data_IF_071803246146
#
_entry.id   IF_071803246146
#
_cell.length_a   1.000
_cell.length_b   1.000
_cell.length_c   1.000
_cell.angle_alpha   90.00
_cell.angle_beta   90.00
_cell.angle_gamma   90.00
#
_symmetry.space_group_name_H-M   'P 1'
#
loop_
_entity.id
_entity.type
_entity.pdbx_description
1 polymer ?
#
# COMPACT_ATOMS: atom_id res chain seq x y z
N UNK A 1 -11.54 29.36 -10.19
CA UNK A 1 -11.04 29.67 -9.08
C UNK A 1 -11.40 28.67 -7.92
N UNK A 2 -12.82 28.52 -7.62
CA UNK A 2 -13.22 27.81 -6.53
C UNK A 2 -12.63 26.55 -6.74
N UNK A 3 -13.14 25.47 -7.55
CA UNK A 3 -12.59 24.63 -7.79
C UNK A 3 -11.17 24.03 -8.02
N UNK A 4 -10.14 24.82 -7.94
CA UNK A 4 -8.75 24.71 -8.23
C UNK A 4 -8.54 25.35 -6.66
N UNK A 5 -8.83 26.06 -5.77
CA UNK A 5 -8.67 26.31 -4.15
C UNK A 5 -9.22 25.23 -3.80
N UNK A 6 -10.57 24.17 -3.86
CA UNK A 6 -10.77 23.06 -3.22
C UNK A 6 -9.77 22.10 -3.36
N UNK A 7 -9.28 21.80 -4.34
CA UNK A 7 -7.88 20.81 -5.30
C UNK A 7 -6.92 21.33 -4.24
N UNK A 8 -6.60 22.09 -4.32
CA UNK A 8 -5.23 22.35 -3.66
C UNK A 8 -5.74 22.33 -2.30
N UNK A 9 -6.73 22.91 -1.51
CA UNK A 9 -6.67 22.63 -0.17
C UNK A 9 -6.95 21.27 0.54
N UNK A 10 -7.52 20.33 -0.49
CA UNK A 10 -7.67 18.82 -0.41
C UNK A 10 -6.52 18.63 -0.42
N UNK A 11 -5.27 18.41 -1.10
CA UNK A 11 -4.22 17.44 -1.51
C UNK A 11 -3.03 18.39 -0.18
N UNK A 12 -3.57 19.84 0.04
CA UNK A 12 -2.48 20.22 1.98
C UNK A 12 -2.94 18.64 2.70
N UNK A 13 -4.75 19.58 2.96
CA UNK A 13 -5.04 18.28 3.96
C UNK A 13 -4.44 17.03 3.39
N UNK A 14 -4.84 16.15 2.67
CA UNK A 14 -3.75 14.75 2.67
C UNK A 14 -2.65 14.46 2.74
N UNK A 15 -1.74 16.00 2.30
CA UNK A 15 -0.50 15.07 2.84
C UNK A 15 -0.36 15.72 4.30
N UNK A 16 -1.12 16.91 4.87
CA UNK A 16 -1.03 16.58 6.57
C UNK A 16 -1.16 15.33 7.09
N UNK A 17 -2.79 14.42 6.70
CA UNK A 17 -3.07 13.59 7.40
C UNK A 17 -2.16 12.27 7.12
N UNK A 18 -1.88 12.04 5.69
CA UNK A 18 -0.32 11.22 5.69
C UNK A 18 0.52 11.57 6.66
N UNK A 19 1.22 12.55 6.73
CA UNK A 19 2.14 12.88 8.16
C UNK A 19 1.78 12.83 9.55
N UNK A 20 0.27 12.78 9.39
CA UNK A 20 0.42 12.29 10.81
C UNK A 20 0.37 10.76 11.13
N UNK A 21 -0.40 10.36 9.83
CA UNK A 21 -0.36 8.61 9.80
C UNK A 21 0.81 7.81 10.15
N UNK A 22 1.58 8.64 9.54
CA UNK A 22 3.15 8.36 9.52
C UNK A 22 3.51 8.31 11.22
N UNK A 23 3.35 9.43 11.45
CA UNK A 23 3.66 9.63 12.93
C UNK A 23 3.42 8.57 14.01
N UNK A 24 1.60 8.37 14.11
CA UNK A 24 1.05 7.04 14.42
C UNK A 24 1.54 6.08 14.24
N UNK A 25 2.26 5.99 13.07
CA UNK A 25 2.78 4.53 12.31
C UNK A 25 3.97 4.36 13.00
N UNK A 26 4.92 4.70 13.35
CA UNK A 26 5.79 4.93 13.72
C UNK A 26 5.92 4.50 15.42
N UNK A 27 4.99 6.08 15.82
CA UNK A 27 5.02 5.03 17.75
C UNK A 27 4.24 3.86 18.22
N UNK A 28 3.62 3.36 17.01
CA UNK A 28 2.84 2.13 17.19
C UNK A 28 3.86 1.25 16.74
N UNK A 29 4.90 0.59 16.00
CA UNK A 29 6.26 0.26 15.33
C UNK A 29 6.98 0.29 16.45
N UNK A 30 7.32 1.63 16.95
CA UNK A 30 8.51 1.27 18.38
C UNK A 30 7.83 0.59 19.53
N UNK A 31 6.42 0.65 19.47
CA UNK A 31 5.66 0.33 20.72
C UNK A 31 5.76 -1.38 20.67
N UNK A 32 5.35 -1.94 19.33
CA UNK A 32 5.70 -2.99 19.35
C UNK A 32 6.99 -3.99 19.46
N UNK A 33 8.12 -3.21 18.77
CA UNK A 33 9.17 -3.33 18.81
C UNK A 33 9.72 -3.78 20.35
N UNK A 34 9.57 -2.58 21.09
CA UNK A 34 9.63 -2.12 22.78
C UNK A 34 9.43 -3.64 23.47
N UNK A 35 7.75 -3.68 23.17
CA UNK A 35 6.92 -5.04 23.68
C UNK A 35 7.86 -6.34 23.49
N UNK A 36 7.85 -6.67 22.28
CA UNK A 36 8.58 -8.03 21.68
C UNK A 36 10.31 -7.98 22.36
N UNK A 37 11.06 -6.87 22.83
CA UNK A 37 12.37 -7.11 22.84
C UNK A 37 12.34 -7.48 24.72
N UNK A 38 11.07 -7.21 25.16
CA UNK A 38 11.19 -7.56 26.58
C UNK A 38 10.45 -9.07 26.98
N UNK A 39 9.59 -9.19 25.71
CA UNK A 39 9.07 -10.44 25.66
C UNK A 39 8.80 -11.17 24.21
N UNK A 40 10.10 -11.71 24.35
CA UNK A 40 10.49 -12.95 22.95
C UNK A 40 9.41 -13.79 22.71
N UNK A 41 8.89 -13.93 21.70
CA UNK A 41 7.75 -14.65 21.08
C UNK A 41 8.56 -16.29 21.04
N UNK A 42 7.99 -17.19 21.36
CA UNK A 42 8.34 -18.48 20.79
C UNK A 42 7.84 -18.98 19.81
N UNK A 43 6.87 -18.21 18.92
CA UNK A 43 6.42 -18.44 17.59
C UNK A 43 7.42 -17.33 16.77
N UNK A 44 7.81 -18.55 15.79
CA UNK A 44 8.45 -18.03 14.71
C UNK A 44 8.05 -17.27 13.75
N UNK A 45 7.01 -17.07 13.26
CA UNK A 45 6.01 -16.61 12.91
C UNK A 45 6.13 -14.60 13.21
N UNK A 46 5.84 -14.69 14.63
CA UNK A 46 6.16 -13.43 14.90
C UNK A 46 7.29 -12.74 15.15
N UNK A 47 8.74 -14.07 15.20
CA UNK A 47 9.74 -13.61 15.32
C UNK A 47 10.32 -13.00 14.07
N UNK A 48 9.74 -13.60 12.89
CA UNK A 48 9.84 -13.08 11.61
C UNK A 48 9.12 -11.71 11.18
N UNK A 49 8.17 -11.16 11.89
CA UNK A 49 7.36 -10.23 11.56
C UNK A 49 8.01 -9.18 12.34
N UNK A 50 8.44 -9.74 13.72
CA UNK A 50 9.16 -7.99 14.50
C UNK A 50 10.30 -7.85 13.46
N UNK A 51 11.34 -9.35 13.02
CA UNK A 51 12.65 -9.05 12.39
C UNK A 51 12.73 -8.24 11.61
N UNK A 52 11.66 -8.01 10.44
CA UNK A 52 11.30 -7.69 9.05
C UNK A 52 10.56 -6.13 9.61
N UNK A 53 10.04 -6.02 10.57
CA UNK A 53 9.82 -4.51 11.14
C UNK A 53 10.65 -3.92 11.70
N UNK A 54 11.88 -4.88 12.33
CA UNK A 54 12.49 -4.03 12.98
C UNK A 54 13.56 -3.43 11.85
N UNK A 55 13.58 -3.07 10.56
CA UNK A 55 14.25 -2.80 9.32
C UNK A 55 13.34 -1.81 8.50
N UNK A 56 11.59 -2.03 8.56
CA UNK A 56 10.90 -1.35 7.71
C UNK A 56 10.02 -0.63 8.75
N UNK A 57 8.89 -0.14 7.99
CA UNK A 57 7.93 1.01 8.11
C UNK A 57 7.05 0.01 8.70
N UNK A 58 6.02 0.09 9.89
CA UNK A 58 4.68 -0.51 9.72
C UNK A 58 3.82 -0.31 8.59
N UNK A 59 3.57 -1.38 8.06
CA UNK A 59 2.69 -1.49 6.69
C UNK A 59 1.35 -1.99 7.27
N UNK A 60 0.47 -2.41 6.37
CA UNK A 60 -0.20 -3.38 5.98
C UNK A 60 0.20 -5.24 5.88
N UNK A 61 1.03 -5.35 4.86
CA UNK A 61 1.57 -6.27 4.80
C UNK A 61 3.12 -6.34 5.64
N UNK A 62 3.31 -8.07 6.09
CA UNK A 62 5.00 -7.86 6.99
C UNK A 62 5.86 -9.11 5.99
N UNK A 63 6.60 -8.60 6.09
CA UNK A 63 7.65 -9.76 5.21
C UNK A 63 8.19 -9.62 3.87
N UNK A 64 9.02 -9.69 3.47
CA UNK A 64 9.96 -9.96 2.57
C UNK A 64 8.94 -10.36 0.61
N UNK A 65 7.94 -10.62 0.94
CA UNK A 65 7.10 -10.95 -0.39
C UNK A 65 6.59 -9.95 -1.18
N UNK A 66 6.20 -8.85 -0.04
CA UNK A 66 5.98 -8.31 -0.79
C UNK A 66 6.86 -6.74 -1.57
N UNK A 67 8.25 -6.91 -1.38
CA UNK A 67 9.20 -6.07 -2.06
C UNK A 67 9.24 -6.31 -3.29
N UNK A 68 8.91 -7.53 -4.14
CA UNK A 68 8.86 -7.98 -5.83
C UNK A 68 7.83 -6.59 -6.54
N UNK A 69 6.92 -6.22 -5.52
CA UNK A 69 5.98 -5.12 -5.81
C UNK A 69 5.98 -3.81 -6.11
N UNK A 70 6.58 -3.25 -7.15
CA UNK A 70 6.26 -1.56 -7.44
C UNK A 70 5.28 -1.10 -8.33
N UNK A 71 4.92 -0.51 -7.43
CA UNK A 71 3.31 0.82 -8.22
C UNK A 71 3.55 0.90 -9.81
N UNK A 72 5.21 1.33 -9.41
CA UNK A 72 5.27 2.56 -10.43
C UNK A 72 5.63 1.36 -12.10
N UNK A 73 5.79 0.13 -11.62
CA UNK A 73 5.81 -0.92 -12.87
C UNK A 73 4.90 -1.20 -13.55
N UNK A 74 3.60 -0.89 -12.72
CA UNK A 74 2.01 -1.50 -13.20
C UNK A 74 1.91 -0.85 -14.32
N UNK A 75 1.47 -1.24 -15.38
CA UNK A 75 1.20 -0.48 -17.21
C UNK A 75 -0.43 -0.39 -16.60
N UNK A 76 -1.13 0.95 -17.14
CA UNK A 76 -2.20 1.10 -16.89
C UNK A 76 -2.54 1.76 -18.57
N UNK A 77 -4.05 1.24 -18.66
CA UNK A 77 -4.27 1.99 -20.17
C UNK A 77 -5.36 2.18 -19.67
N UNK A 78 -5.85 3.27 -21.03
CA UNK A 78 -7.15 3.27 -21.04
C UNK A 78 -7.91 3.14 -22.06
N UNK A 79 -9.22 2.81 -21.54
CA UNK A 79 -10.23 2.57 -23.17
C UNK A 79 -10.98 3.93 -23.61
N UNK A 80 -11.10 4.39 -24.43
CA UNK A 80 -10.72 5.11 -25.29
C UNK A 80 -12.47 5.62 -25.19
N UNK A 81 -13.08 4.48 -25.89
CA UNK A 81 -14.58 4.44 -26.34
C UNK A 81 -15.48 4.55 -24.83
N UNK A 82 -15.38 3.84 -23.38
CA UNK A 82 -16.05 3.89 -22.30
C UNK A 82 -15.03 4.71 -21.66
N UNK A 83 -13.88 5.72 -21.56
CA UNK A 83 -13.38 6.44 -20.48
C UNK A 83 -13.11 5.46 -19.35
N UNK A 84 -12.69 4.43 -19.65
CA UNK A 84 -12.56 4.03 -18.27
C UNK A 84 -10.54 2.81 -18.15
N UNK A 85 -9.68 3.45 -16.79
CA UNK A 85 -8.77 3.05 -17.43
C UNK A 85 -8.56 1.59 -17.17
N UNK A 86 -7.52 0.57 -17.30
CA UNK A 86 -7.76 -0.94 -16.99
C UNK A 86 -5.93 -0.91 -17.17
N UNK A 87 -5.67 -2.27 -16.09
CA UNK A 87 -4.62 -2.93 -16.43
C UNK A 87 -4.76 -4.32 -17.08
N UNK A 88 -3.96 -4.76 -17.62
CA UNK A 88 -3.82 -6.47 -17.99
C UNK A 88 -3.58 -7.14 -16.76
N UNK A 89 -4.67 -8.28 -16.35
CA UNK A 89 -4.30 -8.90 -15.24
C UNK A 89 -4.60 -10.49 -16.01
N UNK A 90 -3.79 -11.25 -16.36
CA UNK A 90 -3.98 -12.56 -16.65
C UNK A 90 -4.82 -12.67 -18.17
N UNK A 91 -4.21 -12.08 -18.73
CA UNK A 91 -4.95 -11.64 -20.39
C UNK A 91 -6.10 -11.41 -20.47
N UNK A 92 -6.68 -10.49 -19.19
CA UNK A 92 -7.96 -9.86 -19.10
C UNK A 92 -7.99 -8.27 -19.02
N UNK A 93 -8.83 -7.61 -19.41
CA UNK A 93 -8.34 -6.51 -18.56
C UNK A 93 -9.60 -6.05 -17.23
N UNK A 94 -8.77 -5.66 -16.50
CA UNK A 94 -9.43 -5.41 -15.46
C UNK A 94 -9.76 -3.95 -15.44
N UNK A 95 -10.42 -3.81 -15.49
CA UNK A 95 -11.37 -2.14 -15.27
C UNK A 95 -11.35 -1.07 -13.79
N UNK A 96 -11.09 0.28 -14.03
CA UNK A 96 -11.28 0.54 -12.62
C UNK A 96 -12.14 1.92 -13.12
N UNK A 97 -12.33 2.55 -11.67
CA UNK A 97 -13.49 4.01 -11.78
C UNK A 97 -12.69 4.68 -12.58
N UNK A 98 -13.50 5.67 -13.44
CA UNK A 98 -13.11 7.10 -14.17
C UNK A 98 -12.65 8.03 -13.66
N UNK A 99 -12.78 8.01 -11.95
CA UNK A 99 -12.43 9.05 -11.07
C UNK A 99 -11.65 8.95 -11.07
N UNK A 100 -10.32 7.60 -10.90
CA UNK A 100 -9.29 7.23 -10.90
C UNK A 100 -8.20 7.67 -11.73
N UNK A 101 -7.10 8.21 -11.13
CA UNK A 101 -6.16 8.73 -12.23
C UNK A 101 -4.75 7.55 -12.27
N UNK A 102 -4.12 7.85 -13.42
CA UNK A 102 -3.12 6.60 -13.23
C UNK A 102 -2.41 5.90 -11.87
N UNK A 103 -1.79 7.43 -11.42
CA UNK A 103 -1.10 6.81 -9.95
C UNK A 103 -1.85 6.04 -8.93
N UNK A 104 -3.61 6.21 -8.58
CA UNK A 104 -4.56 5.63 -8.08
C UNK A 104 -4.54 4.02 -8.74
N UNK A 105 -4.60 3.81 -10.07
CA UNK A 105 -4.97 2.74 -10.27
C UNK A 105 -3.49 1.72 -10.13
N UNK A 106 -2.31 2.23 -10.26
CA UNK A 106 -1.00 1.88 -10.03
C UNK A 106 -1.12 1.09 -8.43
N UNK A 107 -1.42 2.14 -7.83
CA UNK A 107 -1.66 2.05 -5.94
C UNK A 107 -2.67 1.04 -5.78
N UNK A 108 -3.61 1.13 -6.45
CA UNK A 108 -4.42 -0.36 -5.97
C UNK A 108 -4.40 -1.47 -6.64
N UNK A 109 -3.80 -1.76 -7.64
CA UNK A 109 -3.68 -2.80 -8.55
C UNK A 109 -2.26 -3.24 -7.75
N UNK A 110 -1.26 -2.58 -7.60
CA UNK A 110 -0.27 -3.12 -6.91
C UNK A 110 -0.29 -4.12 -5.04
N UNK A 111 -1.49 -3.14 -4.38
CA UNK A 111 -1.94 -3.74 -3.01
C UNK A 111 -2.63 -4.86 -3.41
N UNK A 112 -3.35 -4.64 -4.58
CA UNK A 112 -4.13 -6.22 -5.07
C UNK A 112 -2.85 -7.35 -5.66
N UNK A 113 -2.03 -7.03 -5.58
CA UNK A 113 -1.12 -8.10 -6.41
C UNK A 113 -0.33 -8.49 -4.99
N UNK A 114 -0.02 -8.07 -3.94
CA UNK A 114 0.55 -8.62 -2.69
C UNK A 114 -0.56 -9.15 -1.89
N UNK A 115 -1.16 -8.88 -1.56
CA UNK A 115 -2.37 -9.34 -0.94
C UNK A 115 -2.68 -10.67 -1.72
N UNK A 116 -2.82 -10.98 -3.29
CA UNK A 116 -3.15 -12.25 -3.98
C UNK A 116 -2.00 -12.92 -3.67
N UNK A 117 -0.54 -12.52 -3.21
CA UNK A 117 0.68 -13.34 -3.64
C UNK A 117 0.88 -14.51 -2.92
N UNK A 118 1.11 -15.74 -3.37
CA UNK A 118 1.24 -16.99 -3.11
C UNK A 118 1.89 -17.12 -1.68
N UNK A 119 2.75 -16.31 -1.13
CA UNK A 119 3.76 -16.22 -0.19
C UNK A 119 3.27 -15.40 1.12
N UNK A 120 1.84 -14.99 0.39
CA UNK A 120 1.72 -14.17 1.97
C UNK A 120 0.81 -15.10 2.88
N UNK A 121 0.58 -14.38 4.23
CA UNK A 121 0.14 -15.36 5.14
C UNK A 121 -1.01 -16.06 5.48
N UNK A 122 -1.77 -15.97 4.55
CA UNK A 122 -2.81 -15.98 4.29
C UNK A 122 -3.75 -17.02 3.62
N UNK A 123 -2.62 -17.22 2.47
CA UNK A 123 -2.97 -18.73 1.76
C UNK A 123 -2.31 -20.18 2.13
#
# INVERSE_FOLDING_TARGET
>A
MKKTIDTLHYKIRSRWLTFIQHKKQQRVRLKILSYYAQHPSPDTEIQEAVSYLSEHPLTTFYGTFQEKYHADDVPVFTDTTIGLPYVMAEGKKLYFKRSHHKRTVQLLYNALRIEQDPDAPHC
#
